data_IF_056026796145
#
_entry.id   IF_056026796145
#
_cell.length_a   1.000
_cell.length_b   1.000
_cell.length_c   1.000
_cell.angle_alpha   90.00
_cell.angle_beta   90.00
_cell.angle_gamma   90.00
#
_symmetry.space_group_name_H-M   'P 1'
#
loop_
_entity.id
_entity.type
_entity.pdbx_description
1 polymer ?
#
# COMPACT_ATOMS: atom_id res chain seq x y z
N UNK A 1 -20.47 -7.25 7.92
CA UNK A 1 -19.43 -6.82 7.25
C UNK A 1 -18.09 -6.63 8.55
N UNK A 2 -16.91 -7.48 8.70
CA UNK A 2 -15.19 -7.63 9.60
C UNK A 2 -14.71 -6.45 8.65
N UNK A 3 -14.89 -5.36 9.67
CA UNK A 3 -13.52 -4.46 9.27
C UNK A 3 -12.55 -4.88 9.26
N UNK A 4 -11.66 -5.30 8.41
CA UNK A 4 -10.73 -5.65 8.07
C UNK A 4 -9.29 -4.51 7.14
N UNK A 5 -8.29 -4.38 7.70
CA UNK A 5 -7.23 -3.58 7.22
C UNK A 5 -6.34 -4.73 6.29
N UNK A 6 -6.29 -4.37 5.25
CA UNK A 6 -5.08 -5.20 4.30
C UNK A 6 -4.10 -4.31 4.03
N UNK A 7 -2.91 -4.81 4.17
CA UNK A 7 -1.54 -4.22 3.80
C UNK A 7 -1.54 -4.73 2.31
N UNK A 8 -1.37 -3.74 1.46
CA UNK A 8 -0.90 -3.63 0.22
C UNK A 8 0.09 -2.65 -0.21
N UNK A 9 0.50 -3.13 -1.05
CA UNK A 9 1.98 -2.53 -2.09
C UNK A 9 1.57 -1.65 -3.47
N UNK A 10 1.64 -0.58 -3.45
CA UNK A 10 1.05 0.51 -4.57
C UNK A 10 2.21 0.11 -5.77
N UNK A 11 2.28 -0.03 -6.94
CA UNK A 11 2.68 -0.68 -7.89
C UNK A 11 3.76 0.40 -8.20
N UNK A 12 3.23 1.43 -8.91
CA UNK A 12 3.11 2.78 -9.23
C UNK A 12 4.34 3.55 -8.38
N UNK A 13 3.81 3.74 -6.94
CA UNK A 13 5.00 4.29 -5.91
C UNK A 13 5.89 3.52 -5.28
N UNK A 14 5.68 1.94 -5.25
CA UNK A 14 7.04 1.19 -4.51
C UNK A 14 6.21 1.18 -2.65
N UNK A 15 5.23 1.71 -2.65
CA UNK A 15 4.88 2.18 -1.35
C UNK A 15 4.27 0.97 -0.60
N UNK A 16 4.39 0.87 0.98
CA UNK A 16 3.56 -0.26 1.35
C UNK A 16 2.63 0.12 2.11
N UNK A 17 1.19 -0.22 2.74
CA UNK A 17 0.55 0.74 3.50
C UNK A 17 -1.20 -0.28 3.83
N UNK A 18 -1.28 0.20 4.93
CA UNK A 18 -2.88 -0.88 6.01
C UNK A 18 -3.89 -0.07 5.16
N UNK A 19 -4.59 -0.52 4.12
CA UNK A 19 -5.82 -0.01 4.02
C UNK A 19 -6.96 -0.73 4.10
N UNK A 20 -8.35 -0.07 4.63
CA UNK A 20 -9.14 -0.55 4.75
C UNK A 20 -9.57 -2.11 3.38
N UNK A 21 -10.20 -3.04 4.03
CA UNK A 21 -10.24 -3.99 2.67
C UNK A 21 -10.88 -4.09 1.34
N UNK A 22 -12.45 -2.65 2.25
CA UNK A 22 -13.14 -2.21 1.28
C UNK A 22 -12.49 -1.56 0.14
N UNK A 23 -11.83 -0.88 0.51
CA UNK A 23 -11.14 0.27 -0.50
C UNK A 23 -10.57 -0.88 -2.05
N UNK A 24 -10.36 -2.28 -1.94
CA UNK A 24 -9.58 -3.00 -2.26
C UNK A 24 -10.93 -3.92 -3.63
N UNK A 25 -10.91 -3.81 -4.62
CA UNK A 25 -11.68 -4.21 -5.85
C UNK A 25 -10.65 -4.28 -7.00
N UNK A 26 -10.87 -5.50 -7.40
CA UNK A 26 -9.90 -6.38 -8.50
C UNK A 26 -8.60 -5.63 -8.57
N UNK A 27 -7.75 -6.14 -7.48
CA UNK A 27 -6.58 -5.60 -7.08
C UNK A 27 -6.51 -4.10 -7.39
N UNK A 28 -7.35 -3.36 -7.38
CA UNK A 28 -6.99 -1.73 -7.48
C UNK A 28 -7.57 -1.13 -6.06
N UNK A 29 -6.94 -0.35 -5.65
CA UNK A 29 -7.10 0.40 -4.40
C UNK A 29 -7.44 1.82 -4.18
N UNK A 30 -8.86 1.73 -4.07
CA UNK A 30 -9.35 3.21 -3.75
C UNK A 30 -9.13 3.94 -3.18
N UNK A 31 -8.94 5.25 -3.63
CA UNK A 31 -7.71 6.04 -2.35
C UNK A 31 -8.34 7.65 -2.93
N UNK A 32 -8.51 8.05 -1.88
CA UNK A 32 -9.57 9.53 -1.54
C UNK A 32 -7.98 10.47 -1.66
N UNK A 33 -8.99 11.48 -2.59
CA UNK A 33 -8.04 12.68 -2.58
C UNK A 33 -8.27 13.25 -1.67
N UNK A 34 -8.16 13.28 -0.11
CA UNK A 34 -7.86 14.20 0.69
C UNK A 34 -6.53 14.50 1.16
N UNK A 35 -6.40 15.53 2.05
CA UNK A 35 -5.11 15.50 3.00
C UNK A 35 -4.93 14.43 3.66
N UNK A 36 -3.56 13.95 4.29
CA UNK A 36 -3.51 12.81 4.90
C UNK A 36 -3.80 12.59 5.98
N UNK A 37 -3.72 13.53 6.67
CA UNK A 37 -4.55 13.47 8.55
C UNK A 37 -6.32 13.11 8.28
N UNK A 38 -6.88 13.35 7.10
CA UNK A 38 -8.25 12.85 6.49
C UNK A 38 -8.27 11.80 6.13
N UNK A 39 -7.16 11.65 4.97
CA UNK A 39 -7.09 9.72 4.41
C UNK A 39 -6.72 9.06 5.91
N UNK A 40 -5.79 9.25 6.84
CA UNK A 40 -5.62 8.59 8.03
C UNK A 40 -7.06 8.19 8.78
N UNK A 41 -7.85 9.34 9.11
CA UNK A 41 -9.02 9.33 9.60
C UNK A 41 -10.19 8.57 8.42
N UNK A 42 -10.08 8.09 7.44
CA UNK A 42 -10.95 7.88 6.82
C UNK A 42 -10.51 6.07 6.37
N UNK A 43 -9.34 5.86 6.66
CA UNK A 43 -8.63 4.40 6.95
C UNK A 43 -9.62 3.92 8.40
N UNK A 44 -9.13 4.43 9.61
CA UNK A 44 -9.25 4.38 10.59
C UNK A 44 -11.54 4.32 10.98
N UNK A 45 -11.83 4.89 10.32
CA UNK A 45 -13.17 5.10 10.22
C UNK A 45 -14.03 4.27 8.92
N UNK A 46 -13.07 3.40 8.32
CA UNK A 46 -13.72 2.57 7.24
C UNK A 46 -14.96 3.06 6.12
N UNK A 47 -14.06 4.58 5.66
CA UNK A 47 -14.77 5.22 5.09
C UNK A 47 -15.09 4.57 3.80
N UNK A 48 -16.42 4.64 3.23
CA UNK A 48 -16.83 4.30 1.84
C UNK A 48 -15.86 4.61 1.05
N UNK A 49 -15.82 3.71 -0.10
CA UNK A 49 -15.09 4.10 -1.62
C UNK A 49 -16.04 5.11 -2.03
N UNK A 50 -15.97 6.17 -2.37
CA UNK A 50 -16.73 6.88 -3.81
C UNK A 50 -15.98 6.92 -4.72
N UNK A 51 -17.31 6.91 -5.82
CA UNK A 51 -16.97 6.44 -7.29
C UNK A 51 -15.78 7.58 -8.05
N UNK A 52 -16.39 9.19 -7.23
CA UNK A 52 -14.74 9.48 -7.38
C UNK A 52 -13.67 9.47 -6.51
N UNK A 53 -13.09 8.51 -5.91
CA UNK A 53 -11.77 8.48 -5.79
C UNK A 53 -11.02 7.78 -6.79
N UNK A 54 -9.33 8.39 -7.10
CA UNK A 54 -8.65 7.65 -8.08
C UNK A 54 -8.55 6.17 -7.59
N UNK A 55 -7.87 5.21 -8.79
CA UNK A 55 -7.99 4.12 -8.12
C UNK A 55 -6.66 3.63 -8.61
N UNK A 56 -5.50 3.05 -7.53
CA UNK A 56 -4.48 2.38 -8.07
C UNK A 56 -3.76 1.03 -7.97
N UNK A 57 -3.11 0.64 -8.99
CA UNK A 57 -3.03 -0.29 -8.88
C UNK A 57 -2.18 -0.62 -7.81
N UNK A 58 -2.36 -1.86 -7.40
CA UNK A 58 -2.02 -2.54 -6.04
C UNK A 58 -1.32 -4.20 -6.12
N UNK A 59 -0.72 -4.27 -5.10
CA UNK A 59 -0.47 -5.83 -4.75
C UNK A 59 -0.42 -6.34 -3.62
N UNK A 60 -1.61 -7.49 -3.23
CA UNK A 60 -1.71 -7.88 -1.94
C UNK A 60 -0.78 -8.88 -1.31
N UNK A 61 -0.31 -8.86 -0.28
CA UNK A 61 0.71 -9.98 0.35
C UNK A 61 -0.48 -11.12 0.66
N UNK A 62 -0.07 -12.39 0.71
CA UNK A 62 -0.60 -13.37 1.64
C UNK A 62 -0.69 -13.12 3.16
N UNK A 63 -2.09 -13.49 3.42
CA UNK A 63 -2.66 -13.17 4.71
C UNK A 63 -2.46 -11.93 5.38
N UNK A 64 -2.55 -10.83 4.41
CA UNK A 64 -2.47 -9.90 4.68
C UNK A 64 -3.02 -8.79 5.55
N UNK A 65 -4.40 -9.23 5.99
CA UNK A 65 -5.45 -8.72 6.58
C UNK A 65 -5.64 -8.82 7.56
N UNK A 66 -6.07 -7.90 8.57
CA UNK A 66 -5.97 -7.80 10.53
C UNK A 66 -7.13 -7.13 10.97
N UNK A 67 -7.81 -7.60 11.46
CA UNK A 67 -8.63 -7.18 12.32
C UNK A 67 -8.25 -5.47 13.69
N UNK A 68 -7.55 -5.08 13.33
CA UNK A 68 -6.54 -3.96 13.73
C UNK A 68 -6.21 -3.14 13.24
N UNK A 69 -5.75 -2.04 13.08
CA UNK A 69 -5.19 -0.83 12.15
C UNK A 69 -3.73 -0.56 12.70
N UNK A 70 -3.73 -0.94 13.89
CA UNK A 70 -2.31 -0.35 14.98
C UNK A 70 -0.98 -1.67 14.11
N UNK A 71 -1.69 -3.05 14.30
CA UNK A 71 -1.06 -4.46 13.94
C UNK A 71 -0.71 -4.60 12.28
N UNK A 72 -1.97 -3.89 11.43
CA UNK A 72 -1.55 -3.72 9.90
C UNK A 72 -0.43 -2.57 9.87
N UNK A 73 -1.01 -1.64 10.64
CA UNK A 73 0.39 -0.78 10.16
C UNK A 73 1.94 -0.80 10.64
N UNK A 74 2.10 -1.31 11.84
CA UNK A 74 3.07 -2.22 12.22
C UNK A 74 3.82 -2.69 10.98
N UNK A 75 3.03 -3.68 10.44
CA UNK A 75 3.66 -5.00 9.91
C UNK A 75 3.51 -4.11 7.95
N UNK A 76 2.47 -3.43 7.42
CA UNK A 76 3.30 -2.50 6.42
C UNK A 76 4.72 -1.99 6.69
N UNK A 77 5.04 -1.43 7.71
CA UNK A 77 6.50 -0.56 8.10
C UNK A 77 7.49 -1.50 7.45
N UNK A 78 7.47 -2.88 8.31
CA UNK A 78 8.24 -3.94 8.32
C UNK A 78 8.20 -4.39 7.04
N UNK A 79 7.18 -4.67 6.18
CA UNK A 79 6.96 -5.17 4.85
C UNK A 79 8.19 -4.10 4.04
N UNK A 80 7.88 -2.73 4.36
CA UNK A 80 8.59 -1.58 3.76
C UNK A 80 10.06 -1.55 3.53
N UNK A 81 10.17 -1.43 5.00
CA UNK A 81 11.71 -1.79 5.18
C UNK A 81 12.53 -3.34 4.53
N UNK A 82 12.02 -4.03 4.24
CA UNK A 82 12.20 -5.00 3.90
C UNK A 82 12.55 -5.32 2.39
N UNK A 83 11.47 -4.08 1.87
CA UNK A 83 11.90 -4.49 0.55
C UNK A 83 12.65 -3.24 0.19
N UNK A 84 13.25 -2.53 1.20
CA UNK A 84 14.50 -1.50 0.62
C UNK A 84 15.75 -2.02 1.43
N UNK A 85 15.82 -3.12 2.15
CA UNK A 85 17.01 -3.60 2.70
C UNK A 85 17.84 -5.13 1.52
N UNK A 86 16.99 -5.45 0.69
CA UNK A 86 17.14 -6.24 -0.33
C UNK A 86 17.50 -5.77 -1.69
N UNK A 87 17.89 -4.23 -1.51
CA UNK A 87 18.74 -3.53 -3.17
C UNK A 87 20.10 -3.51 -2.37
N UNK A 88 20.86 -4.32 -1.13
CA UNK A 88 22.37 -4.03 -1.38
C UNK A 88 22.62 -5.30 -0.94
N UNK A 89 22.87 -6.64 -1.48
CA UNK A 89 23.91 -7.64 -1.34
C UNK A 89 24.31 -8.16 -2.85
N UNK A 90 25.14 -7.76 -3.34
CA UNK A 90 26.50 -8.50 -4.59
C UNK A 90 26.16 -10.09 -4.22
N UNK A 91 25.66 -10.88 -5.39
CA UNK A 91 26.45 -11.55 -6.44
C UNK A 91 25.55 -12.75 -6.24
N UNK A 92 25.61 -12.69 -7.76
CA UNK A 92 25.32 -14.19 -8.67
C UNK A 92 23.74 -14.17 -9.13
N UNK A 93 23.64 -13.79 -10.77
CA UNK A 93 22.92 -14.91 -11.62
C UNK A 93 21.52 -14.97 -11.77
N UNK A 94 20.69 -13.50 -11.72
CA UNK A 94 18.85 -13.47 -11.94
C UNK A 94 19.02 -12.35 -12.66
N UNK A 95 18.01 -12.15 -13.95
CA UNK A 95 18.41 -11.37 -15.16
C UNK A 95 16.95 -10.18 -14.26
N UNK A 96 17.80 -9.21 -14.19
CA UNK A 96 18.15 -8.06 -13.89
C UNK A 96 16.57 -6.65 -14.37
N UNK A 97 15.52 -6.66 -14.19
CA UNK A 97 14.59 -5.75 -14.43
C UNK A 97 14.76 -4.85 -14.87
N UNK A 98 14.98 -4.08 -15.85
CA UNK A 98 15.47 -2.34 -15.62
C UNK A 98 14.34 -1.68 -15.41
N UNK A 99 14.94 -1.21 -14.16
CA UNK A 99 14.56 0.12 -13.54
C UNK A 99 14.56 1.08 -13.94
N UNK A 100 13.55 1.81 -14.66
CA UNK A 100 14.25 3.05 -14.96
C UNK A 100 13.50 4.27 -14.35
N UNK A 101 14.70 5.11 -13.60
CA UNK A 101 14.23 6.09 -12.86
C UNK A 101 13.55 7.30 -13.17
N UNK A 102 12.50 7.63 -12.97
CA UNK A 102 11.33 8.28 -13.29
C UNK A 102 10.66 9.60 -11.83
N UNK A 103 11.35 10.16 -11.84
CA UNK A 103 11.13 11.73 -10.81
C UNK A 103 9.82 11.59 -10.02
N UNK A 104 10.12 11.48 -8.70
CA UNK A 104 9.93 12.20 -7.73
C UNK A 104 8.59 13.34 -7.81
N UNK A 105 7.57 12.34 -7.28
CA UNK A 105 5.99 13.69 -7.25
C UNK A 105 5.86 13.42 -5.63
N UNK A 106 6.35 13.64 -4.59
CA UNK A 106 6.23 13.92 -3.47
C UNK A 106 4.54 14.29 -3.30
N UNK A 107 3.59 13.54 -2.99
CA UNK A 107 2.42 14.32 -2.76
C UNK A 107 2.53 15.01 -1.40
N UNK A 108 2.58 16.33 -1.64
CA UNK A 108 2.35 16.93 -0.66
C UNK A 108 0.91 17.45 0.03
#
# INVERSE_FOLDING_TARGET
MEKLWTIVRFIDEDTVEAVPSTWIINKKCYWPPFQTEKIVAAIKKHAEPNTCWPSYDIITFRNSSYDNYKTAREKAKKAELTSELNSDTDHDNVPKRKIIPKKFFVIR
#
